data_IF_545678828043
#
_entry.id   IF_545678828043
#
_cell.length_a   1.000
_cell.length_b   1.000
_cell.length_c   1.000
_cell.angle_alpha   90.00
_cell.angle_beta   90.00
_cell.angle_gamma   90.00
#
_symmetry.space_group_name_H-M   'P 1'
#
loop_
_entity.id
_entity.type
_entity.pdbx_description
1 polymer ?
#
# COMPACT_ATOMS: atom_id res chain seq x y z
N UNK A 1 -6.95 4.77 29.44
CA UNK A 1 -7.31 3.28 29.31
C UNK A 1 -7.60 3.44 27.57
N UNK A 2 -6.25 2.77 26.90
CA UNK A 2 -6.74 2.68 25.43
C UNK A 2 -7.19 1.96 25.23
N UNK A 3 -7.87 2.04 23.70
CA UNK A 3 -8.61 1.26 23.01
C UNK A 3 -8.19 -0.23 22.24
N UNK A 4 -8.55 -1.15 23.06
CA UNK A 4 -7.29 -2.16 22.41
C UNK A 4 -7.68 -2.48 21.01
N UNK A 5 -8.43 -1.80 20.39
CA UNK A 5 -8.94 -2.34 18.74
C UNK A 5 -8.45 -0.92 18.73
N UNK A 6 -8.30 0.53 18.55
CA UNK A 6 -7.34 1.59 18.10
C UNK A 6 -5.93 0.89 17.91
N UNK A 7 -5.09 0.47 18.88
CA UNK A 7 -3.79 -0.32 19.20
C UNK A 7 -3.55 -1.17 17.70
N UNK A 8 -4.41 -2.23 18.35
CA UNK A 8 -4.36 -3.25 16.75
C UNK A 8 -4.65 -3.07 15.81
N UNK A 9 -5.47 -1.87 15.05
CA UNK A 9 -5.26 -1.15 13.88
C UNK A 9 -4.35 -0.39 13.85
N UNK A 10 -3.58 0.40 15.13
CA UNK A 10 -2.49 1.01 14.76
C UNK A 10 -1.29 0.24 14.49
N UNK A 11 -1.05 -0.91 15.07
CA UNK A 11 -0.24 -2.19 14.93
C UNK A 11 -0.37 -2.93 13.24
N UNK A 12 -1.74 -2.71 13.05
CA UNK A 12 -1.54 -3.57 11.37
C UNK A 12 -1.27 -2.31 10.33
N UNK A 13 -1.46 -0.82 10.79
CA UNK A 13 -1.32 0.14 10.04
C UNK A 13 0.45 0.11 9.84
N UNK A 14 0.82 -0.16 10.95
CA UNK A 14 2.72 -0.35 11.10
C UNK A 14 2.93 -1.35 10.20
N UNK A 15 2.75 -2.70 10.26
CA UNK A 15 3.10 -3.79 9.96
C UNK A 15 2.98 -3.34 8.05
N UNK A 16 1.50 -3.00 7.54
CA UNK A 16 0.96 -1.98 6.51
C UNK A 16 2.24 -1.19 5.67
N UNK A 17 2.66 -0.31 6.65
CA UNK A 17 3.68 0.72 6.19
C UNK A 17 5.62 -0.27 6.28
N UNK A 18 5.90 -1.35 7.08
CA UNK A 18 6.71 -1.83 6.70
C UNK A 18 6.78 -2.47 5.52
N UNK A 19 5.69 -3.50 4.94
CA UNK A 19 5.54 -4.20 3.64
C UNK A 19 5.55 -2.63 2.48
N UNK A 20 5.05 -1.80 2.43
CA UNK A 20 5.35 -0.70 1.93
C UNK A 20 6.87 -0.50 0.93
N UNK A 21 7.44 0.19 2.49
CA UNK A 21 8.58 0.41 2.40
C UNK A 21 9.45 -0.82 1.59
N UNK A 22 9.30 -1.83 2.00
CA UNK A 22 9.94 -3.67 1.46
C UNK A 22 9.02 -3.40 -0.17
N UNK A 23 8.00 -2.56 -0.56
CA UNK A 23 7.69 -2.68 -1.83
C UNK A 23 8.39 -1.76 -2.97
N UNK A 24 9.05 -0.07 -1.71
CA UNK A 24 8.90 0.56 -2.52
C UNK A 24 10.76 0.60 -3.03
N UNK A 25 11.57 -0.31 -2.00
CA UNK A 25 12.90 -0.71 -2.51
C UNK A 25 12.93 -1.85 -3.45
N UNK A 26 11.95 -2.71 -3.55
CA UNK A 26 11.94 -3.46 -4.57
C UNK A 26 11.95 -2.63 -6.04
N UNK A 27 10.76 -1.62 -6.00
CA UNK A 27 9.99 -1.00 -7.33
C UNK A 27 11.65 -0.26 -7.29
N UNK A 28 12.76 -0.02 -6.89
CA UNK A 28 13.49 1.13 -6.93
C UNK A 28 14.39 0.03 -7.38
N UNK A 29 14.81 -1.36 -7.29
CA UNK A 29 16.02 -1.89 -7.40
C UNK A 29 15.34 -2.25 -8.97
N UNK A 30 13.63 -2.43 -9.05
CA UNK A 30 13.76 -3.29 -10.61
C UNK A 30 14.00 -1.95 -11.45
N UNK A 31 13.79 -0.83 -10.99
CA UNK A 31 13.94 0.70 -12.09
C UNK A 31 15.62 0.63 -12.29
N UNK A 32 16.34 0.47 -11.66
CA UNK A 32 17.60 0.15 -11.57
C UNK A 32 18.41 -0.75 -12.80
N UNK A 33 17.74 -2.10 -12.35
CA UNK A 33 18.05 -3.38 -12.92
C UNK A 33 17.59 -2.91 -14.78
N UNK A 34 16.24 -2.21 -15.05
CA UNK A 34 16.02 -1.96 -16.44
C UNK A 34 17.02 -0.61 -16.93
N UNK A 35 17.21 0.52 -16.20
CA UNK A 35 18.34 1.31 -16.50
C UNK A 35 19.64 0.91 -16.82
N UNK A 36 19.85 -0.35 -16.10
CA UNK A 36 21.30 -0.78 -16.43
C UNK A 36 21.06 -1.74 -17.71
N UNK A 37 20.28 -1.94 -18.42
CA UNK A 37 20.03 -2.66 -19.34
C UNK A 37 20.29 -4.59 -19.00
N UNK A 38 20.07 -5.03 -17.76
CA UNK A 38 20.09 -5.97 -17.25
C UNK A 38 18.57 -7.29 -17.73
N UNK A 39 18.82 -7.90 -17.94
CA UNK A 39 18.10 -9.19 -18.59
C UNK A 39 16.70 -9.84 -17.47
N UNK A 40 16.26 -10.08 -18.21
CA UNK A 40 14.92 -11.27 -17.39
C UNK A 40 15.14 -11.78 -16.17
N UNK A 41 16.72 -12.13 -15.89
CA UNK A 41 16.70 -13.19 -15.42
C UNK A 41 17.43 -12.67 -13.65
N UNK A 42 17.47 -10.98 -14.04
CA UNK A 42 17.77 -10.42 -12.97
C UNK A 42 16.31 -10.30 -12.21
N UNK A 43 15.82 -9.81 -13.49
CA UNK A 43 14.08 -8.83 -12.52
C UNK A 43 13.28 -10.07 -12.27
N UNK A 44 13.25 -10.89 -12.49
CA UNK A 44 12.15 -12.43 -12.05
C UNK A 44 12.70 -12.31 -10.85
N UNK A 45 13.43 -12.68 -9.99
CA UNK A 45 13.59 -12.43 -8.29
C UNK A 45 13.00 -11.30 -7.66
N UNK A 46 13.12 -10.59 -8.53
CA UNK A 46 12.35 -9.15 -7.73
C UNK A 46 11.12 -9.12 -8.28
N UNK A 47 10.22 -9.53 -9.43
CA UNK A 47 9.03 -9.75 -9.07
C UNK A 47 8.53 -10.82 -8.30
N UNK A 48 8.83 -11.96 -8.36
CA UNK A 48 8.59 -13.08 -7.09
C UNK A 48 8.52 -12.07 -5.79
N UNK A 49 9.49 -11.78 -5.10
CA UNK A 49 9.40 -10.81 -3.80
C UNK A 49 8.22 -10.12 -3.69
N UNK A 50 8.37 -9.05 -4.69
CA UNK A 50 6.91 -8.35 -4.73
C UNK A 50 5.62 -9.33 -4.96
N UNK A 51 5.67 -10.30 -5.50
CA UNK A 51 4.34 -10.65 -5.10
C UNK A 51 4.15 -11.44 -4.08
N UNK A 52 4.93 -12.02 -2.83
CA UNK A 52 5.02 -12.50 -1.60
C UNK A 52 4.69 -10.72 -0.65
N UNK A 53 5.14 -9.91 -1.03
CA UNK A 53 5.01 -8.54 -0.40
C UNK A 53 3.43 -8.05 -0.22
N UNK A 54 2.90 -8.58 -1.80
CA UNK A 54 1.56 -7.93 -1.90
C UNK A 54 0.36 -9.12 -1.13
N UNK A 55 0.44 -10.28 -1.77
CA UNK A 55 -0.19 -11.48 -0.58
C UNK A 55 -0.24 -11.16 0.61
N UNK A 56 0.95 -10.52 1.11
CA UNK A 56 1.27 -10.66 2.95
C UNK A 56 0.22 -9.00 2.92
N UNK A 57 0.31 -7.95 2.09
CA UNK A 57 0.12 -6.87 2.02
C UNK A 57 -2.03 -6.88 1.79
N UNK A 58 -2.49 -8.33 1.19
CA UNK A 58 -3.75 -8.89 1.07
C UNK A 58 -4.06 -9.37 2.60
N UNK A 59 -3.60 -9.85 3.00
CA UNK A 59 -3.91 -10.97 4.27
C UNK A 59 -4.26 -9.78 5.32
N UNK A 60 -3.17 -8.24 5.54
CA UNK A 60 -3.60 -7.55 6.91
C UNK A 60 -4.18 -6.45 6.15
N UNK A 61 -4.64 -6.00 5.02
CA UNK A 61 -5.78 -5.01 4.70
C UNK A 61 -7.01 -5.82 4.88
N UNK A 62 -7.46 -7.14 4.76
CA UNK A 62 -8.34 -8.24 5.18
C UNK A 62 -8.58 -7.58 6.76
N UNK A 63 -7.69 -8.16 7.37
CA UNK A 63 -7.42 -8.51 8.38
C UNK A 63 -8.04 -6.79 9.61
N UNK A 64 -7.34 -5.82 9.30
CA UNK A 64 -7.75 -4.50 9.27
C UNK A 64 -8.88 -3.88 9.29
N UNK A 65 -9.04 -4.29 8.07
CA UNK A 65 -10.61 -4.27 7.61
C UNK A 65 -12.02 -4.68 8.73
N UNK A 66 -11.23 -5.65 9.02
CA UNK A 66 -12.41 -6.38 10.43
C UNK A 66 -12.50 -5.72 11.69
N UNK A 67 -11.34 -5.29 11.82
CA UNK A 67 -11.10 -4.81 13.40
C UNK A 67 -11.36 -2.80 12.80
N UNK A 68 -11.36 -2.18 11.78
CA UNK A 68 -12.34 -1.31 11.74
C UNK A 68 -13.63 -1.36 11.41
N UNK A 69 -14.57 -2.38 11.08
CA UNK A 69 -16.07 -2.55 10.83
C UNK A 69 -16.04 -2.38 12.59
N UNK A 70 -15.40 -3.33 13.13
CA UNK A 70 -15.44 -3.75 14.97
C UNK A 70 -15.37 -2.32 15.50
N UNK A 71 -14.48 -1.55 15.58
CA UNK A 71 -14.65 -0.41 16.26
C UNK A 71 -15.80 0.71 15.77
N UNK A 72 -15.57 0.87 14.19
CA UNK A 72 -16.76 1.78 13.91
C UNK A 72 -18.46 1.19 14.44
N UNK A 73 -18.39 0.07 14.68
CA UNK A 73 -19.96 -0.83 15.50
C UNK A 73 -19.23 -0.15 17.07
N UNK A 74 -18.23 -0.36 17.81
CA UNK A 74 -18.41 0.07 19.06
C UNK A 74 -18.64 1.81 19.00
N UNK A 75 -17.68 2.48 18.23
CA UNK A 75 -18.44 3.93 18.06
C UNK A 75 -19.45 4.51 17.76
N UNK A 76 -20.48 3.70 17.07
CA UNK A 76 -21.67 3.87 16.28
C UNK A 76 -21.42 5.18 15.23
N UNK A 77 -20.21 4.52 14.43
CA UNK A 77 -19.97 5.27 13.34
C UNK A 77 -20.08 4.27 12.45
N UNK A 78 -21.00 4.97 10.94
CA UNK A 78 -21.17 4.27 10.00
C UNK A 78 -19.96 3.95 9.13
N UNK A 79 -18.92 4.58 9.04
CA UNK A 79 -17.64 4.15 8.83
C UNK A 79 -16.63 4.79 9.28
N UNK A 80 -15.22 4.01 9.12
CA UNK A 80 -14.19 3.94 9.40
C UNK A 80 -13.49 5.27 8.82
N UNK A 81 -13.71 6.18 9.26
CA UNK A 81 -12.81 7.62 8.56
C UNK A 81 -11.97 8.55 9.72
N UNK A 82 -10.73 9.04 9.33
CA UNK A 82 -9.75 9.91 9.96
C UNK A 82 -10.89 11.29 10.87
N UNK A 83 -11.86 11.59 10.06
CA UNK A 83 -12.48 12.68 10.56
C UNK A 83 -13.59 12.80 11.77
N UNK A 84 -14.46 11.36 11.10
CA UNK A 84 -15.34 10.71 12.18
C UNK A 84 -14.64 10.20 13.31
N UNK A 85 -13.62 9.78 13.22
CA UNK A 85 -12.68 8.99 14.60
C UNK A 85 -12.06 9.84 15.80
N UNK A 86 -11.55 11.13 14.91
CA UNK A 86 -11.02 11.95 16.01
C UNK A 86 -11.75 12.54 16.87
N UNK A 87 -13.35 12.98 17.14
CA UNK A 87 -13.43 13.13 18.27
C UNK A 87 -13.58 11.97 19.36
N UNK A 88 -13.71 11.25 18.50
CA UNK A 88 -14.05 9.31 19.58
C UNK A 88 -12.81 9.12 20.21
N UNK A 89 -11.36 9.10 19.86
CA UNK A 89 -10.32 8.71 20.07
C UNK A 89 -9.72 9.65 21.26
N UNK A 90 -8.58 8.83 21.52
CA UNK A 90 -7.62 9.90 22.87
C UNK A 90 -6.72 10.88 21.70
N UNK A 91 -6.49 11.74 21.93
CA UNK A 91 -5.76 12.76 21.09
C UNK A 91 -4.30 11.59 20.63
N UNK A 92 -3.71 11.40 21.47
CA UNK A 92 -2.22 10.27 20.93
C UNK A 92 -2.69 9.24 20.27
N UNK A 93 -3.22 8.24 20.54
CA UNK A 93 -4.18 7.16 19.42
C UNK A 93 -4.51 8.14 17.87
N UNK A 94 -5.48 8.83 18.12
CA UNK A 94 -5.80 9.62 16.82
C UNK A 94 -4.42 10.20 15.80
N UNK A 95 -3.42 10.81 16.10
CA UNK A 95 -2.02 11.89 16.30
C UNK A 95 -1.60 10.28 15.41
N UNK A 96 -1.14 9.30 16.21
CA UNK A 96 -0.33 8.16 15.39
C UNK A 96 -1.01 7.21 14.34
N UNK A 97 -2.67 7.42 14.30
CA UNK A 97 -2.88 6.71 13.42
C UNK A 97 -3.05 7.87 12.14
N UNK A 98 -3.24 8.90 12.11
CA UNK A 98 -3.58 10.36 10.89
C UNK A 98 -2.05 10.34 10.17
N UNK A 99 -0.99 10.06 11.54
CA UNK A 99 0.61 10.17 11.11
C UNK A 99 0.70 8.80 9.78
N UNK A 100 0.37 7.49 10.21
CA UNK A 100 0.66 6.19 9.74
C UNK A 100 -0.05 6.13 8.58
N UNK A 101 -1.29 7.04 8.48
CA UNK A 101 -2.18 6.80 6.98
C UNK A 101 -1.78 8.02 6.39
N UNK A 102 -0.91 8.77 6.59
CA UNK A 102 -0.45 9.88 5.69
C UNK A 102 0.97 9.03 5.23
N UNK A 103 1.74 8.58 5.80
CA UNK A 103 2.95 7.76 5.40
C UNK A 103 2.37 6.96 4.77
N UNK A 104 1.66 5.64 4.85
CA UNK A 104 1.24 4.93 3.91
C UNK A 104 0.57 5.75 2.57
N UNK A 105 0.07 6.89 2.49
CA UNK A 105 0.06 7.34 1.05
C UNK A 105 1.28 8.18 0.47
N UNK A 106 2.00 8.65 1.24
CA UNK A 106 3.18 8.80 0.83
C UNK A 106 4.22 8.14 -0.24
N UNK A 107 4.45 6.78 0.94
CA UNK A 107 5.22 5.63 0.36
C UNK A 107 4.28 4.99 -0.58
N UNK A 108 3.09 5.15 -1.16
CA UNK A 108 2.56 3.98 -2.56
C UNK A 108 2.77 5.47 -3.25
N UNK A 109 2.51 6.45 -2.99
CA UNK A 109 2.61 7.64 -4.19
C UNK A 109 4.26 6.91 -4.90
N UNK A 110 4.96 7.15 -3.96
CA UNK A 110 6.51 6.99 -4.75
C UNK A 110 6.66 5.03 -5.36
N UNK A 111 5.85 4.30 -4.94
CA UNK A 111 6.02 2.94 -5.67
C UNK A 111 5.75 3.33 -6.70
N UNK A 112 3.92 4.13 -6.98
CA UNK A 112 3.67 4.28 -8.22
C UNK A 112 3.92 5.01 -9.34
N UNK A 113 4.68 5.94 -8.51
CA UNK A 113 5.69 7.29 -9.96
C UNK A 113 6.89 6.27 -10.08
N UNK A 114 7.25 5.11 -9.54
CA UNK A 114 8.59 4.63 -9.66
C UNK A 114 7.80 3.62 -10.40
N UNK A 115 7.13 2.81 -10.35
CA UNK A 115 6.40 1.42 -11.67
C UNK A 115 6.27 2.59 -12.93
N UNK A 116 5.51 3.68 -12.67
CA UNK A 116 5.11 4.44 -13.96
C UNK A 116 6.52 4.91 -14.99
N UNK A 117 7.59 4.67 -14.05
CA UNK A 117 8.77 4.56 -14.86
C UNK A 117 9.65 3.55 -15.63
N UNK A 118 8.97 2.69 -14.60
CA UNK A 118 9.68 0.96 -14.85
C UNK A 118 9.16 0.83 -16.34
N UNK A 119 7.78 0.93 -16.29
CA UNK A 119 7.15 0.56 -17.51
C UNK A 119 7.31 1.65 -18.45
N UNK A 120 7.51 2.64 -18.52
CA UNK A 120 8.34 3.94 -19.56
C UNK A 120 9.31 3.16 -20.09
N UNK A 121 10.09 2.63 -19.12
CA UNK A 121 11.70 1.93 -19.79
C UNK A 121 11.33 0.42 -20.36
N UNK A 122 10.38 -0.25 -20.28
CA UNK A 122 9.83 -1.51 -20.68
C UNK A 122 9.46 -1.02 -21.89
N UNK A 123 8.48 -0.33 -22.12
CA UNK A 123 7.83 0.14 -23.18
C UNK A 123 8.92 0.91 -24.40
N UNK A 124 9.25 1.13 -24.17
CA UNK A 124 10.89 1.95 -24.60
C UNK A 124 11.71 0.83 -25.65
N UNK A 125 11.97 -0.21 -24.55
CA UNK A 125 12.94 -1.20 -25.24
C UNK A 125 11.76 -2.32 -25.76
N UNK A 126 10.67 -2.46 -25.97
CA UNK A 126 9.67 -3.16 -26.54
C UNK A 126 9.48 -2.78 -28.30
N UNK A 127 9.70 -1.41 -28.43
CA UNK A 127 9.78 -1.07 -29.68
C UNK A 127 10.63 -1.85 -30.76
N UNK A 128 11.65 -2.76 -30.37
CA UNK A 128 12.45 -3.74 -30.84
C UNK A 128 12.09 -5.36 -30.52
N UNK A 129 11.20 -5.52 -30.13
CA UNK A 129 10.72 -6.66 -30.01
C UNK A 129 9.14 -7.28 -29.56
N UNK A 130 8.40 -8.14 -30.50
CA UNK A 130 6.95 -8.22 -30.12
C UNK A 130 7.83 -9.87 -29.13
N UNK A 131 7.25 -9.15 -27.69
CA UNK A 131 6.50 -10.57 -27.22
C UNK A 131 5.92 -10.37 -25.71
N UNK A 132 4.50 -10.75 -25.73
CA UNK A 132 3.37 -11.46 -25.11
C UNK A 132 4.09 -11.68 -23.38
N UNK A 133 4.81 -10.29 -22.70
CA UNK A 133 4.55 -10.55 -20.70
C UNK A 133 3.69 -9.80 -20.26
N UNK A 134 2.59 -10.34 -19.62
CA UNK A 134 1.57 -10.13 -18.91
C UNK A 134 1.89 -9.13 -17.60
N UNK A 135 2.01 -8.16 -17.88
CA UNK A 135 2.20 -7.27 -16.38
C UNK A 135 1.48 -6.52 -16.04
N UNK A 136 0.17 -7.01 -15.61
CA UNK A 136 -1.59 -6.52 -15.09
C UNK A 136 -1.28 -6.47 -13.77
N UNK A 137 -1.19 -7.51 -12.77
CA UNK A 137 -2.00 -7.33 -11.76
C UNK A 137 -1.18 -6.73 -10.68
N UNK A 138 0.00 -6.45 -10.53
CA UNK A 138 0.79 -6.21 -9.16
C UNK A 138 0.72 -4.01 -8.83
N UNK A 139 0.04 -3.54 -10.50
CA UNK A 139 -0.08 -1.79 -10.27
C UNK A 139 -1.84 -2.31 -10.43
N UNK A 140 -2.36 -3.07 -10.49
CA UNK A 140 -4.10 -3.20 -10.03
C UNK A 140 -4.25 -3.23 -8.28
N UNK A 141 -3.34 -4.32 -7.60
CA UNK A 141 -3.64 -4.27 -6.21
C UNK A 141 -3.20 -2.98 -5.47
N UNK A 142 -1.98 -2.19 -6.28
CA UNK A 142 -1.42 -1.70 -5.27
C UNK A 142 -2.42 0.25 -5.46
N UNK A 143 -3.13 0.48 -6.61
CA UNK A 143 -4.01 1.19 -6.78
C UNK A 143 -5.44 1.12 -6.02
N UNK A 144 -5.69 -0.54 -6.08
CA UNK A 144 -7.10 -0.66 -4.77
C UNK A 144 -6.74 -0.58 -3.83
N UNK A 145 -5.54 -0.34 -3.02
CA UNK A 145 -4.91 -0.55 -1.99
C UNK A 145 -4.99 1.14 -2.14
N UNK A 146 -4.64 2.08 -2.27
CA UNK A 146 -4.05 3.48 -2.46
C UNK A 146 -5.39 4.29 -2.29
N UNK A 147 -6.61 3.57 -3.06
CA UNK A 147 -8.16 3.62 -2.90
C UNK A 147 -8.56 4.00 -1.51
N UNK A 148 -8.01 2.38 -1.09
CA UNK A 148 -8.59 2.07 0.37
C UNK A 148 -8.06 3.06 1.21
N UNK A 149 -6.98 3.58 1.52
CA UNK A 149 -6.36 4.49 2.20
C UNK A 149 -6.96 6.06 1.65
N UNK A 150 -7.50 6.15 0.64
CA UNK A 150 -7.58 7.77 0.32
C UNK A 150 -9.42 7.69 1.39
N UNK A 151 -10.21 6.55 1.00
CA UNK A 151 -11.26 6.18 1.90
C UNK A 151 -11.28 6.97 3.27
N UNK A 152 -9.74 5.95 3.73
CA UNK A 152 -9.67 6.27 5.06
C UNK A 152 -9.59 7.71 5.78
N UNK A 153 -9.17 8.66 4.64
CA UNK A 153 -9.27 9.95 5.26
C UNK A 153 -10.04 11.05 4.80
N UNK A 154 -10.74 10.44 3.70
CA UNK A 154 -12.22 11.08 2.79
C UNK A 154 -13.57 10.81 3.39
N UNK A 155 -14.20 11.74 3.94
CA UNK A 155 -15.69 11.23 4.33
C UNK A 155 -16.65 10.63 3.34
N UNK A 156 -17.07 9.93 3.11
CA UNK A 156 -18.05 9.25 1.75
C UNK A 156 -19.40 10.47 2.01
N UNK A 157 -19.31 11.54 0.84
CA UNK A 157 -20.27 12.28 0.94
C UNK A 157 -22.04 11.37 0.51
#
# INVERSE_FOLDING_TARGET
>A
MGNRLIDEIIANFGLQYELCQNMEQESRQQLESLQMGTGRAEINPILDRRRLLLLKMDQLCQDNRKLQQELSRELGLEEFNLTRLKPCLAAEEWAVLAKLIDQLSLVLRRITDTDARSQQLMSLGQAAAPQKAGPINQNQALRAYQEVIRQNKEPRS
#
